data_IF_707454038980
#
_entry.id   IF_707454038980
#
_cell.length_a   1.000
_cell.length_b   1.000
_cell.length_c   1.000
_cell.angle_alpha   90.00
_cell.angle_beta   90.00
_cell.angle_gamma   90.00
#
_symmetry.space_group_name_H-M   'P 1'
#
loop_
_entity.id
_entity.type
_entity.pdbx_description
1 polymer ?
#
# COMPACT_ATOMS: atom_id res chain seq x y z
N UNK A 1 -6.37 0.11 0.77
CA UNK A 1 -6.34 -0.18 2.07
C UNK A 1 -4.89 -0.06 2.18
N UNK A 2 -3.90 -0.51 1.72
CA UNK A 2 -2.56 -0.37 2.68
C UNK A 2 -2.07 0.80 2.51
N UNK A 3 -2.35 1.97 1.53
CA UNK A 3 -2.16 2.92 2.01
C UNK A 3 -2.49 3.80 2.78
N UNK A 4 -3.79 3.83 3.04
CA UNK A 4 -5.06 4.32 4.22
C UNK A 4 -4.02 4.13 5.72
N UNK A 5 -3.87 2.70 5.66
CA UNK A 5 -3.21 2.13 7.10
C UNK A 5 -2.29 2.71 7.37
N UNK A 6 -1.02 2.81 6.42
CA UNK A 6 0.04 3.47 6.10
C UNK A 6 0.24 5.07 6.74
N UNK A 7 -0.61 5.83 6.04
CA UNK A 7 -1.10 7.43 6.51
C UNK A 7 -1.27 7.33 7.83
N UNK A 8 -2.43 6.75 8.17
CA UNK A 8 -2.95 6.30 9.67
C UNK A 8 -1.62 6.06 10.38
N UNK A 9 -0.70 5.17 10.56
CA UNK A 9 0.36 4.74 11.46
C UNK A 9 1.65 6.00 11.45
N UNK A 10 1.30 7.16 10.15
CA UNK A 10 2.41 7.53 9.90
C UNK A 10 2.01 9.14 10.74
N UNK A 11 0.54 9.41 10.57
CA UNK A 11 0.15 10.44 11.53
C UNK A 11 -0.39 9.84 12.95
N UNK A 12 -0.31 8.90 13.37
CA UNK A 12 0.00 8.24 14.89
C UNK A 12 1.18 8.48 15.60
N UNK A 13 2.50 9.04 14.45
CA UNK A 13 4.12 8.87 14.81
C UNK A 13 4.66 7.68 14.69
N UNK A 14 4.01 6.57 14.84
CA UNK A 14 4.84 5.51 14.55
C UNK A 14 5.80 5.76 13.66
N UNK A 15 6.90 5.62 13.58
CA UNK A 15 8.12 5.62 12.94
C UNK A 15 9.15 4.41 12.60
N UNK A 16 10.28 4.08 11.94
CA UNK A 16 10.66 2.81 11.77
C UNK A 16 12.37 3.24 13.07
N UNK A 17 12.50 2.50 13.68
CA UNK A 17 13.85 2.73 14.21
C UNK A 17 15.37 3.21 13.67
N UNK A 18 16.08 3.97 13.54
CA UNK A 18 17.03 4.15 12.63
C UNK A 18 17.08 5.41 12.16
N UNK A 19 17.75 5.14 10.60
CA UNK A 19 18.34 6.27 9.93
C UNK A 19 17.90 5.92 8.37
N UNK A 20 17.10 6.73 7.66
CA UNK A 20 16.72 6.17 6.29
C UNK A 20 18.09 6.32 5.36
N UNK A 21 18.89 7.55 5.77
CA UNK A 21 20.09 7.69 5.35
C UNK A 21 21.12 8.22 6.41
N UNK A 22 22.46 8.04 6.19
CA UNK A 22 23.64 8.55 7.06
C UNK A 22 22.92 9.84 7.50
N UNK A 23 22.83 9.96 8.89
CA UNK A 23 22.76 11.37 9.29
C UNK A 23 21.43 11.47 9.29
N UNK A 24 19.89 10.73 8.58
CA UNK A 24 18.96 11.40 8.66
C UNK A 24 17.35 10.42 9.22
N UNK A 25 17.42 10.47 10.63
CA UNK A 25 16.82 9.60 10.93
C UNK A 25 15.05 9.71 10.77
N UNK A 26 14.52 8.04 10.30
CA UNK A 26 13.30 8.47 10.09
C UNK A 26 12.12 9.16 11.08
N UNK A 27 12.26 9.65 11.89
CA UNK A 27 11.40 10.35 12.76
C UNK A 27 11.31 11.87 12.49
N UNK A 28 12.68 12.31 11.79
CA UNK A 28 12.66 13.66 10.91
C UNK A 28 12.41 13.44 9.79
N UNK A 29 11.78 12.94 9.32
CA UNK A 29 10.70 12.91 8.10
C UNK A 29 9.54 13.85 8.09
N UNK A 30 9.20 13.76 9.40
CA UNK A 30 7.92 14.74 9.58
C UNK A 30 6.16 13.79 9.42
N UNK A 31 5.19 13.90 8.77
CA UNK A 31 4.30 13.57 8.73
C UNK A 31 3.39 13.21 7.47
N UNK A 32 2.84 13.29 7.29
CA UNK A 32 1.78 13.06 5.91
C UNK A 32 2.28 13.35 4.76
N UNK A 33 2.14 13.89 3.66
CA UNK A 33 2.63 14.08 2.31
C UNK A 33 4.26 14.85 2.69
N UNK A 34 4.33 15.21 3.64
CA UNK A 34 5.26 16.12 3.83
C UNK A 34 6.82 14.98 4.02
N UNK A 35 6.06 13.96 4.84
CA UNK A 35 7.02 13.18 4.94
C UNK A 35 7.60 12.26 3.69
N UNK A 36 6.80 12.34 2.51
CA UNK A 36 7.07 11.84 0.93
C UNK A 36 8.23 12.78 0.68
N UNK A 37 7.68 14.12 0.80
CA UNK A 37 8.90 15.17 0.07
C UNK A 37 9.83 15.44 1.09
N UNK A 38 10.32 14.70 2.20
CA UNK A 38 11.64 14.92 2.73
C UNK A 38 12.88 13.19 2.46
N UNK A 39 11.72 12.07 2.50
CA UNK A 39 12.41 11.30 2.08
C UNK A 39 13.32 11.84 0.78
N UNK A 40 15.01 11.05 0.97
CA UNK A 40 16.12 11.51 0.45
C UNK A 40 16.27 10.91 -1.46
N UNK A 41 16.19 11.65 -1.98
CA UNK A 41 16.30 10.79 -3.67
C UNK A 41 16.84 9.39 -3.91
N UNK A 42 17.93 9.25 -3.78
CA UNK A 42 17.92 7.91 -3.18
C UNK A 42 17.37 6.53 -2.72
N UNK A 43 16.51 7.00 -1.92
CA UNK A 43 15.32 6.41 -1.11
C UNK A 43 13.75 6.34 -2.12
N UNK A 44 13.84 7.44 -2.73
CA UNK A 44 12.88 7.55 -3.77
C UNK A 44 13.17 6.84 -5.09
N UNK A 45 14.31 6.84 -5.59
CA UNK A 45 14.55 5.71 -6.80
C UNK A 45 14.67 4.05 -6.35
N UNK A 46 15.06 3.91 -4.95
CA UNK A 46 15.35 2.59 -5.11
C UNK A 46 14.02 1.59 -4.61
N UNK A 47 12.76 2.61 -3.98
CA UNK A 47 11.55 2.53 -3.76
C UNK A 47 11.02 2.22 -5.48
N UNK A 48 11.12 2.98 -6.67
CA UNK A 48 10.32 2.80 -7.51
C UNK A 48 11.26 1.66 -8.40
N UNK A 49 12.76 1.67 -8.20
CA UNK A 49 13.18 0.33 -8.71
C UNK A 49 12.45 -1.08 -7.85
N UNK A 50 12.15 -1.10 -6.60
CA UNK A 50 11.92 -1.92 -5.91
C UNK A 50 10.22 -2.58 -6.45
N UNK A 51 9.33 -1.01 -6.70
CA UNK A 51 8.03 -1.65 -7.56
C UNK A 51 8.41 -1.96 -8.79
N UNK A 52 9.05 -1.15 -9.48
CA UNK A 52 9.11 -1.94 -11.19
C UNK A 52 9.57 -3.35 -11.43
N UNK A 53 10.63 -3.82 -10.21
CA UNK A 53 10.80 -5.57 -10.25
C UNK A 53 10.23 -6.05 -9.72
N UNK A 54 9.02 -5.88 -9.03
CA UNK A 54 7.96 -6.64 -8.53
C UNK A 54 6.79 -6.38 -9.92
N UNK A 55 6.74 -5.06 -10.56
CA UNK A 55 5.43 -5.00 -11.86
C UNK A 55 6.35 -5.81 -13.19
N UNK A 56 7.79 -5.83 -13.11
CA UNK A 56 8.25 -6.70 -14.31
C UNK A 56 8.25 -8.32 -14.34
N UNK A 57 8.54 -8.65 -13.18
CA UNK A 57 8.50 -10.37 -12.89
C UNK A 57 6.94 -10.52 -12.70
N UNK A 58 5.94 -9.78 -12.39
CA UNK A 58 4.43 -10.05 -12.66
C UNK A 58 3.92 -10.38 -14.10
N UNK A 59 4.78 -9.45 -15.19
CA UNK A 59 4.14 -9.73 -15.82
C UNK A 59 4.70 -10.32 -17.16
N UNK A 60 6.32 -11.13 -17.00
CA UNK A 60 6.76 -12.36 -17.25
C UNK A 60 5.97 -13.45 -17.13
N UNK A 61 4.94 -13.53 -16.09
CA UNK A 61 4.23 -14.28 -15.31
C UNK A 61 3.44 -15.51 -16.38
N UNK A 62 3.98 -16.13 -16.34
CA UNK A 62 2.53 -17.55 -17.76
C UNK A 62 1.91 -18.80 -16.67
N UNK A 63 0.27 -18.74 -17.14
CA UNK A 63 0.08 -17.58 -18.56
C UNK A 63 -0.11 -16.32 -17.87
N UNK A 64 -0.15 -15.49 -18.92
CA UNK A 64 -0.21 -13.85 -18.68
C UNK A 64 -2.09 -14.03 -18.17
N UNK A 65 -2.36 -12.54 -17.57
CA UNK A 65 -3.32 -12.32 -17.27
C UNK A 65 -4.95 -11.97 -18.29
N UNK A 66 -3.83 -11.37 -19.86
CA UNK A 66 -4.50 -10.70 -20.96
C UNK A 66 -4.98 -12.36 -21.67
N UNK A 67 -4.13 -13.28 -21.20
CA UNK A 67 -3.53 -14.63 -21.91
C UNK A 67 -4.22 -15.36 -21.27
N UNK A 68 -5.55 -15.51 -20.81
CA UNK A 68 -6.06 -16.87 -19.55
C UNK A 68 -5.86 -16.73 -18.08
N UNK A 69 -4.63 -16.21 -17.97
CA UNK A 69 -4.23 -16.24 -16.74
C UNK A 69 -5.16 -15.60 -15.40
N UNK A 70 -4.73 -16.47 -14.39
CA UNK A 70 -6.03 -15.80 -13.41
C UNK A 70 -5.39 -14.15 -12.98
N UNK A 71 -6.32 -13.05 -12.83
CA UNK A 71 -5.97 -11.54 -12.32
C UNK A 71 -5.14 -12.23 -10.85
N UNK A 72 -4.36 -11.24 -10.45
CA UNK A 72 -4.20 -11.18 -8.61
C UNK A 72 -2.91 -12.46 -8.39
N UNK A 73 -2.94 -13.26 -9.26
CA UNK A 73 -1.54 -14.51 -9.22
C UNK A 73 -0.17 -13.77 -9.19
N UNK A 74 0.20 -13.40 -7.84
CA UNK A 74 1.66 -12.24 -7.53
C UNK A 74 2.49 -13.76 -7.89
N UNK A 75 3.70 -14.07 -8.43
CA UNK A 75 4.66 -14.67 -8.04
C UNK A 75 5.54 -14.39 -7.06
N UNK A 76 5.47 -14.96 -6.09
CA UNK A 76 6.54 -14.98 -5.05
C UNK A 76 7.57 -14.70 -5.26
N UNK A 77 8.51 -14.08 -5.04
CA UNK A 77 10.00 -13.85 -4.98
C UNK A 77 10.57 -15.45 -4.16
N UNK A 78 11.56 -16.03 -4.85
CA UNK A 78 11.61 -17.67 -4.78
C UNK A 78 11.20 -18.89 -4.81
N UNK A 79 10.07 -18.66 -5.23
CA UNK A 79 9.01 -19.91 -5.06
C UNK A 79 7.81 -19.71 -3.71
N UNK A 80 8.07 -18.42 -3.03
CA UNK A 80 7.44 -18.08 -2.44
C UNK A 80 5.79 -17.80 -2.43
N UNK A 81 4.80 -18.36 -1.63
CA UNK A 81 3.34 -18.27 -1.99
C UNK A 81 3.26 -16.95 -1.11
N UNK A 82 2.88 -15.47 -2.03
CA UNK A 82 2.66 -14.61 -1.34
C UNK A 82 1.25 -14.33 -0.96
N UNK A 83 0.46 -15.66 -1.87
CA UNK A 83 -0.94 -15.71 -1.48
C UNK A 83 -1.79 -17.00 -1.39
N UNK A 84 -2.44 -16.49 -0.24
CA UNK A 84 -2.52 -17.64 0.66
C UNK A 84 -1.80 -18.23 1.34
N UNK A 85 -0.35 -18.15 1.97
CA UNK A 85 0.99 -18.40 2.50
C UNK A 85 -0.06 -20.08 3.38
N UNK A 86 -0.79 -19.70 4.28
CA UNK A 86 -2.06 -20.84 5.40
C UNK A 86 -2.96 -21.33 4.42
N UNK A 87 -3.06 -21.41 3.30
CA UNK A 87 -4.08 -22.24 2.32
C UNK A 87 -5.41 -21.74 3.24
N UNK A 88 -5.98 -20.56 3.61
CA UNK A 88 -7.06 -20.26 4.59
C UNK A 88 -8.33 -20.25 3.52
N UNK A 89 -7.88 -19.86 2.22
CA UNK A 89 -8.41 -19.40 0.95
C UNK A 89 -8.96 -20.83 0.33
N UNK A 90 -8.31 -21.73 0.12
CA UNK A 90 -8.55 -22.99 -0.50
C UNK A 90 -9.84 -24.33 0.60
N UNK A 91 -9.65 -23.63 1.95
CA UNK A 91 -10.92 -24.41 2.44
C UNK A 91 -11.84 -23.71 2.55
N UNK A 92 -12.36 -22.58 2.04
CA UNK A 92 -13.27 -21.63 2.37
C UNK A 92 -14.05 -22.35 0.75
N UNK A 93 -15.84 -22.21 1.35
CA UNK A 93 -17.20 -22.27 -0.15
C UNK A 93 -17.15 -21.15 -0.61
N UNK A 94 -17.41 -21.53 -1.77
CA UNK A 94 -17.27 -21.24 -3.23
C UNK A 94 -18.25 -19.20 -3.13
N UNK A 95 -19.25 -19.43 -2.56
CA UNK A 95 -20.06 -18.49 -1.83
C UNK A 95 -19.27 -17.18 -0.78
N UNK A 96 -18.87 -18.06 0.20
CA UNK A 96 -17.92 -17.61 1.25
C UNK A 96 -16.43 -16.25 0.82
N UNK A 97 -16.19 -17.29 -0.81
CA UNK A 97 -15.03 -16.75 -1.43
C UNK A 97 -15.34 -15.24 -2.13
N UNK A 98 -16.80 -15.43 -2.93
CA UNK A 98 -17.52 -14.53 -3.40
C UNK A 98 -17.76 -12.80 -2.33
N UNK A 99 -18.40 -13.61 -1.35
CA UNK A 99 -18.43 -12.20 -0.78
C UNK A 99 -17.02 -11.61 0.29
N UNK A 100 -16.27 -12.67 0.59
CA UNK A 100 -15.07 -11.88 0.28
C UNK A 100 -14.76 -11.10 -0.73
N UNK A 101 -14.39 -11.37 -1.80
CA UNK A 101 -14.35 -10.57 -2.75
C UNK A 101 -15.16 -9.15 -3.09
N UNK A 102 -16.22 -9.15 -2.66
CA UNK A 102 -16.84 -8.15 -2.67
C UNK A 102 -16.72 -7.46 -1.41
N UNK A 103 -16.51 -7.73 -0.17
CA UNK A 103 -16.25 -7.25 1.29
C UNK A 103 -14.46 -6.09 0.74
N UNK A 104 -13.76 -6.86 -0.41
CA UNK A 104 -12.75 -6.54 -0.69
C UNK A 104 -12.22 -5.40 -1.19
N UNK A 105 -13.74 -5.39 -2.31
CA UNK A 105 -13.96 -4.65 -3.56
C UNK A 105 -14.30 -3.29 -2.17
N UNK A 106 -15.42 -3.27 -2.13
CA UNK A 106 -15.90 -2.36 -1.47
C UNK A 106 -14.67 -1.42 -0.41
N UNK A 107 -14.55 -2.23 0.40
CA UNK A 107 -13.36 -2.09 1.35
C UNK A 107 -12.20 -0.76 0.53
N UNK A 108 -11.53 -1.39 -0.12
CA UNK A 108 -10.41 -0.87 -1.39
C UNK A 108 -10.86 0.51 -1.62
N UNK A 109 -12.07 0.46 -2.80
CA UNK A 109 -12.87 1.61 -3.12
C UNK A 109 -13.35 2.79 -1.48
N UNK A 110 -13.81 2.14 -0.72
CA UNK A 110 -13.48 3.54 0.76
C UNK A 110 -12.30 4.22 0.91
N UNK A 111 -11.22 3.19 1.17
CA UNK A 111 -10.18 3.01 1.13
C UNK A 111 -9.48 4.65 0.36
N UNK A 112 -9.79 4.56 -0.87
CA UNK A 112 -9.37 5.43 -2.01
C UNK A 112 -9.70 6.43 -1.48
N UNK A 113 -10.88 6.90 -1.32
CA UNK A 113 -12.03 8.23 -1.38
C UNK A 113 -11.25 8.29 0.42
N UNK A 114 -10.94 7.38 1.53
CA UNK A 114 -10.17 7.90 2.59
C UNK A 114 -8.91 8.46 2.22
N UNK A 115 -8.01 7.92 1.15
CA UNK A 115 -6.76 8.57 0.65
C UNK A 115 -6.62 9.80 0.04
N UNK A 116 -7.91 9.96 -0.75
CA UNK A 116 -8.19 11.17 -1.20
C UNK A 116 -8.41 12.28 -0.57
N UNK A 117 -9.11 12.04 0.81
CA UNK A 117 -9.37 13.10 1.53
C UNK A 117 -8.44 13.13 2.58
N UNK A 118 -7.74 12.29 2.89
CA UNK A 118 -6.21 13.24 3.72
C UNK A 118 -5.70 13.58 3.19
N UNK A 119 -5.28 13.57 1.61
CA UNK A 119 -4.41 13.79 0.89
C UNK A 119 -5.28 15.51 0.80
N UNK A 120 -6.58 15.71 0.90
CA UNK A 120 -6.96 16.82 0.44
C UNK A 120 -6.77 17.58 1.77
N UNK A 121 -7.27 17.00 2.84
CA UNK A 121 -7.00 18.29 4.06
C UNK A 121 -5.51 18.06 4.49
N UNK A 122 -4.59 17.65 4.30
CA UNK A 122 -2.84 18.09 3.95
C UNK A 122 -2.79 19.59 3.34
N UNK A 123 -3.41 19.72 2.08
CA UNK A 123 -3.22 20.74 1.48
C UNK A 123 -4.18 22.36 1.78
N UNK A 124 -5.53 21.61 2.02
CA UNK A 124 -6.64 22.67 2.03
C UNK A 124 -6.84 22.36 3.45
N UNK A 125 -6.91 23.41 5.15
CA UNK A 125 -7.33 23.26 5.79
C UNK A 125 -9.08 23.34 6.37
N UNK A 126 -9.22 22.37 7.02
CA UNK A 126 -11.45 22.17 7.12
C UNK A 126 -12.09 21.98 5.53
N UNK A 127 -10.97 21.15 4.46
CA UNK A 127 -11.57 20.71 3.50
C UNK A 127 -12.64 19.35 3.53
N UNK A 128 -11.98 18.67 4.78
CA UNK A 128 -12.79 17.56 5.15
C UNK A 128 -13.46 17.50 6.79
N UNK A 129 -14.41 18.16 6.41
CA UNK A 129 -15.02 18.41 8.19
C UNK A 129 -14.90 17.66 8.88
N UNK A 130 -14.90 16.02 8.80
CA UNK A 130 -14.64 15.18 9.79
C UNK A 130 -13.37 14.71 10.24
N UNK A 131 -12.30 15.25 9.71
CA UNK A 131 -10.56 15.54 9.90
C UNK A 131 -10.23 16.60 11.13
N UNK A 132 -9.87 16.42 11.64
CA UNK A 132 -9.20 16.92 12.86
C UNK A 132 -8.19 18.17 12.34
N UNK A 133 -8.28 19.79 12.21
CA UNK A 133 -7.13 20.66 12.02
C UNK A 133 -5.54 20.18 11.82
N UNK A 134 -5.20 20.19 10.96
CA UNK A 134 -3.64 19.91 10.70
C UNK A 134 -3.15 18.05 10.99
N UNK A 135 -4.23 17.31 10.25
CA UNK A 135 -4.18 15.80 9.53
C UNK A 135 -3.23 16.00 8.27
#
# INVERSE_FOLDING_TARGET
>A
MAASVGWIINEAGVVFPGDIATGVPFASLGKGVQAWANVPDAGKLQMLLAIGAIETASEFQKPHYMSGGRLGSIPGPFGLRLWDPIGSMSAMDDATKATKRQMELNNGRLAMIGVASFISASYIDGSVPALPSGW
#
